data_IF_652205760952
#
_entry.id   IF_652205760952
#
_cell.length_a   1.000
_cell.length_b   1.000
_cell.length_c   1.000
_cell.angle_alpha   90.00
_cell.angle_beta   90.00
_cell.angle_gamma   90.00
#
_symmetry.space_group_name_H-M   'P 1'
#
loop_
_entity.id
_entity.type
_entity.pdbx_description
1 polymer ?
#
# COMPACT_ATOMS: atom_id res chain seq x y z
N UNK A 1 -9.47 -4.92 29.16
CA UNK A 1 -8.34 -4.94 27.79
C UNK A 1 -8.37 -6.14 27.59
N UNK A 2 -8.17 -7.43 28.25
CA UNK A 2 -7.90 -8.92 27.93
C UNK A 2 -9.09 -9.73 27.19
N UNK A 3 -10.13 -9.02 27.52
CA UNK A 3 -11.83 -9.75 26.96
C UNK A 3 -12.28 -8.97 25.69
N UNK A 4 -11.95 -7.70 25.55
CA UNK A 4 -12.07 -6.83 24.27
C UNK A 4 -11.10 -7.63 22.92
N UNK A 5 -10.26 -7.57 23.20
CA UNK A 5 -9.07 -8.58 22.40
C UNK A 5 -9.31 -9.80 21.99
N UNK A 6 -9.93 -10.92 22.58
CA UNK A 6 -10.67 -11.82 22.98
C UNK A 6 -12.34 -12.20 21.93
N UNK A 7 -12.66 -11.02 22.16
CA UNK A 7 -13.86 -10.46 21.05
C UNK A 7 -13.31 -10.80 19.55
N UNK A 8 -12.68 -9.93 19.47
CA UNK A 8 -12.27 -9.70 18.19
C UNK A 8 -11.69 -10.96 17.36
N UNK A 9 -10.93 -11.94 18.32
CA UNK A 9 -10.65 -13.56 17.94
C UNK A 9 -11.38 -13.84 17.51
N UNK A 10 -12.73 -14.09 18.06
CA UNK A 10 -14.04 -15.15 17.39
C UNK A 10 -14.52 -14.73 16.50
N UNK A 11 -14.45 -13.50 15.94
CA UNK A 11 -15.34 -13.10 14.75
C UNK A 11 -14.62 -13.18 13.15
N UNK A 12 -13.40 -13.88 13.74
CA UNK A 12 -11.72 -14.13 12.78
C UNK A 12 -12.58 -15.19 12.07
N UNK A 13 -12.59 -16.29 13.06
CA UNK A 13 -13.16 -17.89 13.37
C UNK A 13 -14.26 -18.13 12.33
N UNK A 14 -15.91 -17.37 12.91
CA UNK A 14 -16.72 -17.22 12.59
C UNK A 14 -17.40 -17.17 10.81
N UNK A 15 -16.57 -15.96 10.48
CA UNK A 15 -16.36 -15.36 8.86
C UNK A 15 -15.70 -16.24 8.04
N UNK A 16 -14.68 -16.98 8.35
CA UNK A 16 -13.99 -18.01 7.49
C UNK A 16 -14.74 -19.08 7.33
N UNK A 17 -15.73 -19.54 8.11
CA UNK A 17 -16.88 -20.96 7.97
C UNK A 17 -17.86 -20.67 6.51
N UNK A 18 -18.55 -19.03 6.55
CA UNK A 18 -19.68 -18.84 6.07
C UNK A 18 -19.54 -18.59 4.20
N UNK A 19 -17.92 -18.58 3.64
CA UNK A 19 -17.82 -18.23 2.54
C UNK A 19 -17.35 -19.26 1.86
N UNK A 20 -17.71 -20.58 2.22
CA UNK A 20 -17.78 -21.72 0.97
C UNK A 20 -19.23 -21.70 0.45
N UNK A 21 -18.75 -21.54 -1.08
CA UNK A 21 -19.34 -22.28 -2.30
C UNK A 21 -19.49 -21.01 -3.27
N UNK A 22 -19.17 -22.35 -4.67
CA UNK A 22 -19.15 -21.72 -5.89
C UNK A 22 -17.95 -20.93 -6.54
N UNK A 23 -17.00 -21.08 -7.23
CA UNK A 23 -16.18 -20.91 -7.96
C UNK A 23 -16.83 -20.90 -9.49
N UNK A 24 -16.36 -19.67 -10.15
CA UNK A 24 -16.19 -20.15 -11.90
C UNK A 24 -14.59 -19.53 -11.66
N UNK A 25 -13.95 -20.27 -12.83
CA UNK A 25 -12.51 -19.87 -13.44
C UNK A 25 -12.64 -18.63 -14.28
N UNK A 26 -12.10 -17.52 -13.68
CA UNK A 26 -11.81 -16.63 -15.07
C UNK A 26 -10.04 -16.65 -15.54
N UNK A 27 -9.65 -16.18 -16.49
CA UNK A 27 -8.65 -15.73 -16.98
C UNK A 27 -8.24 -14.49 -17.40
N UNK A 28 -7.70 -13.27 -17.02
CA UNK A 28 -7.56 -11.62 -17.17
C UNK A 28 -7.00 -11.57 -18.79
N UNK A 29 -7.88 -11.12 -19.54
CA UNK A 29 -7.50 -10.70 -20.74
C UNK A 29 -6.67 -9.32 -21.07
N UNK A 30 -5.58 -9.16 -20.85
CA UNK A 30 -5.09 -8.27 -21.36
C UNK A 30 -4.37 -8.03 -22.68
N UNK A 31 -5.26 -7.15 -23.49
CA UNK A 31 -4.66 -6.88 -24.97
C UNK A 31 -3.09 -6.11 -24.94
N UNK A 32 -1.91 -6.66 -25.55
CA UNK A 32 -1.14 -5.47 -25.65
C UNK A 32 -0.76 -5.39 -26.92
N UNK A 33 -0.16 -4.06 -27.10
CA UNK A 33 -0.30 -3.27 -28.25
C UNK A 33 1.00 -4.11 -29.13
N UNK A 34 0.84 -4.18 -30.13
CA UNK A 34 2.18 -5.04 -30.96
C UNK A 34 3.23 -4.60 -31.27
N UNK A 35 3.28 -3.33 -30.64
CA UNK A 35 4.45 -2.67 -30.64
C UNK A 35 5.62 -2.91 -29.74
N UNK A 36 5.55 -3.66 -28.82
CA UNK A 36 5.95 -3.65 -27.51
C UNK A 36 7.33 -5.23 -27.88
N UNK A 37 6.84 -5.91 -28.85
CA UNK A 37 7.41 -7.32 -29.22
C UNK A 37 9.20 -7.17 -28.90
N UNK A 38 9.66 -6.21 -29.82
CA UNK A 38 10.51 -6.41 -30.09
C UNK A 38 11.94 -6.24 -28.75
N UNK A 39 11.19 -5.94 -27.75
CA UNK A 39 12.61 -6.15 -26.79
C UNK A 39 12.97 -7.57 -25.80
N UNK A 40 12.53 -8.32 -26.52
CA UNK A 40 12.88 -9.72 -25.55
C UNK A 40 13.70 -10.54 -26.58
N UNK A 41 15.26 -10.13 -26.00
CA UNK A 41 16.09 -10.90 -25.60
C UNK A 41 16.72 -10.91 -24.35
N UNK A 42 16.48 -11.81 -23.19
CA UNK A 42 17.05 -11.92 -22.11
C UNK A 42 18.50 -12.62 -22.66
N UNK A 43 19.77 -12.57 -22.64
CA UNK A 43 20.94 -13.08 -22.41
C UNK A 43 22.01 -12.45 -21.96
N UNK A 44 21.99 -11.11 -22.19
CA UNK A 44 22.94 -10.70 -21.32
C UNK A 44 23.06 -10.02 -20.32
N UNK A 45 22.71 -10.21 -19.30
CA UNK A 45 22.43 -10.19 -17.95
C UNK A 45 23.27 -10.00 -16.99
N UNK A 46 24.52 -11.08 -17.15
CA UNK A 46 25.54 -11.11 -16.55
C UNK A 46 27.04 -10.85 -17.49
N UNK A 47 26.68 -10.31 -18.38
CA UNK A 47 28.07 -10.81 -19.52
C UNK A 47 28.29 -9.05 -19.61
N UNK A 48 29.44 -9.16 -19.32
CA UNK A 48 30.51 -7.45 -19.62
C UNK A 48 29.82 -6.47 -20.20
N UNK A 49 29.62 -5.65 -19.29
CA UNK A 49 29.08 -4.22 -19.31
C UNK A 49 29.54 -3.74 -18.01
N UNK A 50 30.67 -2.55 -18.42
CA UNK A 50 31.20 -1.92 -17.74
C UNK A 50 30.66 -1.49 -16.02
N UNK A 51 31.79 -0.98 -15.25
CA UNK A 51 31.48 -0.73 -13.73
C UNK A 51 30.18 -0.36 -13.23
N UNK A 52 30.11 0.53 -13.85
CA UNK A 52 28.77 1.87 -13.83
C UNK A 52 28.00 0.94 -13.21
N UNK A 53 27.38 0.09 -14.17
CA UNK A 53 25.63 -0.62 -13.94
C UNK A 53 25.93 -1.27 -13.18
N UNK A 54 27.28 -2.18 -12.62
CA UNK A 54 26.73 -3.34 -11.88
C UNK A 54 27.03 -2.47 -10.37
N UNK A 55 27.15 -1.61 -10.04
CA UNK A 55 27.65 -0.87 -8.87
C UNK A 55 26.43 -0.08 -8.59
N UNK A 56 25.34 0.42 -9.73
CA UNK A 56 24.24 0.78 -9.55
C UNK A 56 23.01 -0.25 -9.11
N UNK A 57 23.06 -1.49 -9.84
CA UNK A 57 22.25 -2.61 -9.05
C UNK A 57 22.53 -2.97 -7.65
N UNK A 58 23.94 -3.25 -7.59
CA UNK A 58 24.23 -3.31 -5.66
C UNK A 58 23.30 -2.18 -5.35
N UNK A 59 23.65 -1.37 -5.71
CA UNK A 59 23.08 -0.36 -4.75
C UNK A 59 21.61 -0.18 -4.54
N UNK A 60 21.03 -0.42 -6.25
CA UNK A 60 19.61 -0.54 -5.82
C UNK A 60 19.18 -1.84 -5.25
N UNK A 61 19.39 -2.83 -5.38
CA UNK A 61 18.97 -4.05 -3.90
C UNK A 61 19.25 -3.61 -2.64
N UNK A 62 20.35 -3.14 -1.96
CA UNK A 62 20.51 -2.28 -1.10
C UNK A 62 20.11 -1.37 -0.65
N UNK A 63 19.01 -0.30 -1.46
CA UNK A 63 18.05 0.36 -0.94
C UNK A 63 16.84 -0.31 -0.41
N UNK A 64 16.32 -1.29 -1.72
CA UNK A 64 15.14 -2.09 -1.36
C UNK A 64 15.37 -3.12 -0.17
N UNK A 65 16.69 -3.51 0.11
CA UNK A 65 16.98 -4.39 1.27
C UNK A 65 16.68 -3.33 2.63
N UNK A 66 17.67 -2.22 2.24
CA UNK A 66 17.28 -1.05 2.99
C UNK A 66 15.43 -0.82 3.64
N UNK A 67 14.83 -0.72 2.62
CA UNK A 67 13.23 -0.22 2.45
C UNK A 67 12.49 -1.61 2.72
N UNK A 68 12.72 -2.74 2.91
CA UNK A 68 11.98 -3.84 3.49
C UNK A 68 12.49 -4.39 4.97
N UNK A 69 13.94 -3.79 5.30
CA UNK A 69 14.77 -4.22 6.40
C UNK A 69 14.09 -2.84 7.52
N UNK A 70 12.80 -3.58 7.93
CA UNK A 70 11.99 -3.00 8.62
C UNK A 70 12.19 -3.85 10.04
N UNK A 71 12.62 -3.04 11.44
CA UNK A 71 12.86 -3.91 12.62
C UNK A 71 11.48 -5.01 12.79
N UNK A 72 10.32 -4.47 11.60
CA UNK A 72 9.46 -5.97 11.20
C UNK A 72 10.13 -7.57 11.41
N UNK A 73 11.01 -7.82 11.21
CA UNK A 73 11.42 -8.87 10.85
C UNK A 73 12.52 -9.65 11.77
N UNK A 74 12.47 -9.38 12.85
CA UNK A 74 13.46 -10.04 13.82
C UNK A 74 13.59 -11.16 14.04
N UNK A 75 12.46 -12.17 13.69
CA UNK A 75 12.74 -13.65 13.13
C UNK A 75 13.31 -14.20 12.18
N UNK A 76 13.13 -13.10 11.00
CA UNK A 76 13.25 -13.71 9.24
C UNK A 76 14.36 -12.44 8.64
N UNK A 77 15.19 -12.33 9.60
CA UNK A 77 16.65 -11.23 8.91
C UNK A 77 17.02 -11.57 7.95
N UNK A 78 17.03 -12.66 7.81
CA UNK A 78 18.08 -14.24 6.75
C UNK A 78 16.91 -13.72 5.32
N UNK A 79 15.71 -14.50 5.86
CA UNK A 79 14.92 -14.34 4.60
C UNK A 79 14.55 -12.52 3.35
N UNK A 80 15.31 -12.06 4.14
CA UNK A 80 15.35 -11.09 3.59
C UNK A 80 16.65 -10.09 3.06
N UNK A 81 17.42 -11.13 3.98
CA UNK A 81 19.23 -10.09 3.59
C UNK A 81 19.75 -11.53 2.41
N UNK A 82 18.98 -12.81 2.69
CA UNK A 82 19.92 -13.86 1.86
C UNK A 82 18.90 -14.66 1.15
N UNK A 83 18.12 -15.04 1.54
CA UNK A 83 16.94 -16.02 0.65
C UNK A 83 16.71 -15.50 -0.77
N UNK A 84 15.87 -14.16 -0.26
CA UNK A 84 15.00 -13.61 -1.04
C UNK A 84 15.44 -13.19 -2.45
N UNK A 85 17.29 -12.09 -2.20
CA UNK A 85 18.04 -12.40 -3.26
C UNK A 85 18.83 -13.41 -4.52
N UNK A 86 18.80 -14.24 -3.51
CA UNK A 86 19.35 -15.67 -3.98
C UNK A 86 18.18 -16.01 -5.00
N UNK A 87 16.20 -15.56 -4.20
CA UNK A 87 15.46 -16.31 -5.16
C UNK A 87 15.30 -15.45 -6.76
N UNK A 88 15.51 -14.36 -6.05
CA UNK A 88 15.37 -13.20 -7.24
C UNK A 88 16.44 -13.67 -8.03
N UNK A 89 17.67 -14.13 -8.24
CA UNK A 89 18.63 -14.86 -9.02
C UNK A 89 18.13 -15.53 -10.02
N UNK A 90 17.14 -15.93 -9.53
CA UNK A 90 16.78 -16.99 -10.23
C UNK A 90 14.98 -16.90 -11.04
N UNK A 91 14.87 -15.71 -10.39
CA UNK A 91 13.07 -15.61 -10.58
C UNK A 91 13.21 -13.63 -11.15
N UNK A 92 13.67 -13.30 -12.68
CA UNK A 92 13.78 -12.45 -13.43
C UNK A 92 12.48 -11.27 -13.28
N UNK A 93 11.38 -11.76 -12.84
CA UNK A 93 10.17 -11.20 -12.17
C UNK A 93 10.05 -10.32 -10.90
N UNK A 94 10.70 -11.35 -10.07
CA UNK A 94 10.60 -10.63 -8.39
C UNK A 94 12.28 -9.60 -8.64
N UNK A 95 13.47 -10.31 -9.75
CA UNK A 95 14.51 -9.00 -9.80
C UNK A 95 14.09 -7.80 -9.97
N UNK A 96 12.58 -7.72 -11.26
CA UNK A 96 12.54 -6.56 -11.65
C UNK A 96 11.86 -5.87 -11.01
N UNK A 97 11.18 -6.20 -10.01
CA UNK A 97 10.48 -5.85 -9.17
C UNK A 97 11.02 -4.92 -7.66
N UNK A 98 12.18 -5.73 -7.28
CA UNK A 98 13.37 -5.32 -6.58
C UNK A 98 13.77 -3.82 -7.32
N UNK A 99 14.48 -4.02 -8.40
CA UNK A 99 14.96 -2.76 -9.25
C UNK A 99 13.83 -1.51 -9.62
N UNK A 100 12.60 -2.04 -9.92
CA UNK A 100 11.60 -0.83 -10.06
C UNK A 100 11.45 -0.26 -8.22
N UNK A 101 11.24 -0.82 -7.40
CA UNK A 101 10.72 -0.23 -6.15
C UNK A 101 12.08 0.26 -5.52
N UNK A 102 13.46 -0.04 -6.12
CA UNK A 102 14.57 0.78 -5.88
C UNK A 102 14.54 1.92 -6.51
N UNK A 103 14.41 2.13 -7.94
CA UNK A 103 14.43 3.31 -8.47
C UNK A 103 13.37 4.26 -8.48
N UNK A 104 12.64 4.13 -7.78
CA UNK A 104 11.62 4.63 -7.15
C UNK A 104 11.94 5.33 -5.90
N UNK A 105 12.39 4.47 -5.23
CA UNK A 105 12.59 5.45 -4.04
C UNK A 105 14.17 6.26 -4.17
N UNK A 106 15.06 6.06 -4.97
CA UNK A 106 16.48 6.51 -5.61
C UNK A 106 15.79 7.79 -6.54
N UNK A 107 14.80 8.14 -7.06
CA UNK A 107 14.21 9.21 -7.93
C UNK A 107 13.14 10.09 -6.98
N UNK A 108 13.47 9.80 -5.67
CA UNK A 108 13.08 10.71 -4.48
C UNK A 108 14.65 11.33 -4.14
N UNK A 109 15.09 11.00 -4.23
CA UNK A 109 16.54 11.02 -3.24
C UNK A 109 17.46 11.31 -4.41
N UNK A 110 17.49 11.10 -5.71
CA UNK A 110 18.24 12.28 -7.29
C UNK A 110 17.73 12.45 -8.31
N UNK A 111 18.33 13.15 -9.35
CA UNK A 111 17.90 13.56 -10.58
C UNK A 111 16.49 12.77 -10.93
N UNK A 112 15.78 13.69 -11.41
CA UNK A 112 14.71 12.97 -12.33
C UNK A 112 14.54 12.15 -13.34
N UNK A 113 15.63 11.49 -14.14
CA UNK A 113 15.71 10.84 -14.65
C UNK A 113 15.39 9.06 -14.19
N UNK A 114 14.89 8.88 -13.15
CA UNK A 114 14.70 7.57 -12.48
C UNK A 114 13.93 7.03 -12.70
N UNK A 115 12.76 7.75 -12.88
CA UNK A 115 11.53 7.32 -13.05
C UNK A 115 10.98 6.74 -13.87
N UNK A 116 11.56 7.04 -15.34
CA UNK A 116 11.11 6.37 -16.27
C UNK A 116 12.21 4.52 -16.58
N UNK A 117 13.15 4.39 -15.60
CA UNK A 117 13.50 3.04 -15.51
C UNK A 117 12.88 2.16 -14.05
N UNK A 118 12.18 2.69 -13.57
CA UNK A 118 11.43 2.41 -12.32
C UNK A 118 10.20 1.94 -13.04
N UNK A 119 9.33 2.61 -14.02
CA UNK A 119 8.32 1.99 -14.56
C UNK A 119 8.59 0.90 -15.79
N UNK A 120 9.52 1.05 -16.47
CA UNK A 120 10.39 -0.31 -17.09
C UNK A 120 10.76 -1.23 -16.46
N UNK A 121 10.72 -0.98 -15.25
CA UNK A 121 11.47 -2.83 -14.34
C UNK A 121 9.75 -3.02 -13.85
N UNK A 122 9.25 -1.89 -13.37
CA UNK A 122 7.62 -2.48 -13.14
C UNK A 122 6.59 -3.19 -13.85
N UNK A 123 7.33 -2.96 -15.24
CA UNK A 123 6.04 -3.28 -16.55
C UNK A 123 7.07 -5.04 -16.75
N UNK A 124 8.19 -4.99 -16.95
CA UNK A 124 8.60 -6.89 -16.45
C UNK A 124 8.48 -7.60 -15.62
N UNK A 125 8.10 -6.81 -14.67
CA UNK A 125 7.82 -7.58 -13.36
C UNK A 125 6.39 -8.10 -13.08
N UNK A 126 5.51 -7.28 -13.74
CA UNK A 126 4.24 -7.33 -13.86
C UNK A 126 3.95 -8.33 -14.71
N UNK A 127 4.58 -8.65 -15.97
CA UNK A 127 4.49 -9.63 -17.21
C UNK A 127 5.17 -10.71 -16.51
N UNK A 128 6.27 -11.02 -15.87
CA UNK A 128 6.79 -11.53 -15.68
C UNK A 128 6.14 -12.63 -14.44
N UNK A 129 5.43 -11.95 -13.50
CA UNK A 129 4.24 -12.19 -12.69
C UNK A 129 3.02 -13.02 -13.05
N UNK A 130 2.52 -12.56 -14.30
CA UNK A 130 0.88 -12.88 -14.97
C UNK A 130 1.62 -13.94 -15.61
N UNK A 131 2.68 -14.44 -16.07
CA UNK A 131 3.20 -15.57 -16.65
C UNK A 131 3.46 -16.62 -15.77
N UNK A 132 4.17 -16.43 -15.01
CA UNK A 132 4.40 -17.19 -13.67
C UNK A 132 2.83 -17.83 -13.24
N UNK A 133 2.38 -16.78 -12.73
CA UNK A 133 0.61 -17.14 -12.33
C UNK A 133 -0.25 -17.69 -13.37
N UNK A 134 0.17 -17.72 -14.57
CA UNK A 134 -0.14 -18.96 -15.64
C UNK A 134 0.07 -20.12 -16.18
N UNK A 135 1.08 -20.55 -15.15
CA UNK A 135 2.15 -21.54 -15.26
C UNK A 135 0.82 -22.64 -14.73
N UNK A 136 0.64 -24.28 -15.36
CA UNK A 136 0.12 -24.95 -14.81
C UNK A 136 0.65 -25.75 -13.82
N UNK A 137 1.90 -25.69 -13.51
CA UNK A 137 2.38 -26.02 -12.05
C UNK A 137 3.37 -25.29 -11.48
N UNK A 138 2.90 -24.55 -10.51
CA UNK A 138 3.70 -23.76 -9.66
C UNK A 138 4.30 -24.83 -8.35
N UNK A 139 5.81 -24.12 -8.27
CA UNK A 139 7.14 -24.55 -7.21
C UNK A 139 6.58 -23.92 -5.70
N UNK A 140 6.71 -24.03 -4.48
CA UNK A 140 6.67 -23.63 -3.56
C UNK A 140 7.80 -22.29 -3.25
N UNK A 141 8.83 -22.37 -4.45
CA UNK A 141 9.50 -21.22 -4.00
C UNK A 141 9.29 -20.12 -5.08
N UNK A 142 7.86 -20.77 -6.42
CA UNK A 142 7.75 -19.65 -6.76
C UNK A 142 6.70 -18.88 -6.33
N UNK A 143 5.83 -19.17 -5.50
CA UNK A 143 4.77 -18.70 -4.45
C UNK A 143 5.35 -17.99 -3.36
N UNK A 144 6.41 -18.13 -3.12
CA UNK A 144 7.49 -16.79 -2.25
C UNK A 144 7.19 -15.87 -2.96
N UNK A 145 8.67 -16.01 -4.30
CA UNK A 145 9.28 -15.21 -5.44
C UNK A 145 8.16 -14.22 -6.10
N UNK A 146 6.35 -14.82 -6.12
CA UNK A 146 5.51 -14.21 -6.45
C UNK A 146 4.97 -13.36 -5.45
N UNK A 147 5.04 -13.80 -4.06
CA UNK A 147 4.36 -13.07 -2.66
C UNK A 147 5.21 -11.79 -2.82
N UNK A 148 6.74 -12.22 -2.15
CA UNK A 148 7.66 -11.02 -2.72
C UNK A 148 7.72 -10.26 -3.85
N UNK A 149 7.60 -10.54 -4.88
CA UNK A 149 7.16 -9.51 -5.89
C UNK A 149 5.70 -8.89 -6.03
N UNK A 150 4.75 -9.05 -5.39
CA UNK A 150 3.60 -8.40 -5.14
C UNK A 150 3.63 -7.65 -4.44
N UNK A 151 4.60 -7.71 -3.04
CA UNK A 151 4.81 -6.85 -1.83
C UNK A 151 5.45 -5.98 -2.55
N UNK A 152 6.55 -6.22 -3.26
CA UNK A 152 7.32 -5.04 -3.42
C UNK A 152 7.08 -4.07 -4.81
N UNK A 153 6.03 -4.42 -5.18
CA UNK A 153 5.03 -3.85 -6.42
C UNK A 153 3.76 -2.88 -5.93
N UNK A 154 3.15 -3.43 -4.08
CA UNK A 154 2.60 -2.79 -3.65
C UNK A 154 3.36 -1.47 -2.93
N UNK A 155 4.22 -2.02 -2.38
CA UNK A 155 4.53 -0.69 -2.02
C UNK A 155 5.10 0.35 -2.99
N UNK A 156 6.15 0.04 -4.15
CA UNK A 156 6.45 0.98 -5.35
C UNK A 156 4.86 1.56 -6.00
N UNK A 157 3.79 0.99 -5.60
CA UNK A 157 2.64 2.16 -5.69
C UNK A 157 2.29 3.17 -5.18
N UNK A 158 2.82 3.05 -4.00
CA UNK A 158 3.25 4.25 -3.11
C UNK A 158 4.06 5.30 -3.58
N UNK A 159 4.99 5.57 -4.70
CA UNK A 159 5.65 6.54 -5.11
C UNK A 159 5.12 6.61 -6.70
N UNK A 160 4.09 6.54 -7.00
CA UNK A 160 3.42 6.62 -8.72
C UNK A 160 2.57 7.16 -8.29
N UNK A 161 2.45 8.26 -9.03
CA UNK A 161 0.93 9.61 -8.79
C UNK A 161 0.13 9.44 -8.52
N UNK A 162 -0.13 8.43 -9.72
CA UNK A 162 -1.70 7.65 -10.04
C UNK A 162 -1.66 5.86 -9.76
N UNK A 163 -0.97 5.81 -8.63
CA UNK A 163 -0.46 4.15 -8.36
C UNK A 163 -1.53 3.86 -6.95
N UNK A 164 -2.73 4.22 -6.91
CA UNK A 164 -3.79 4.14 -5.99
C UNK A 164 -4.63 2.54 -6.38
N UNK A 165 -4.66 2.39 -7.29
CA UNK A 165 -5.86 1.02 -8.37
C UNK A 165 -4.89 0.42 -8.15
N UNK A 166 -3.53 0.27 -8.53
CA UNK A 166 -2.25 -0.59 -8.45
C UNK A 166 -1.99 -1.01 -7.11
N UNK A 167 -1.79 0.12 -5.82
CA UNK A 167 -1.57 -0.40 -4.37
C UNK A 167 -2.88 -1.49 -4.46
N UNK A 168 -4.01 -1.15 -4.83
CA UNK A 168 -5.24 -2.21 -3.64
C UNK A 168 -5.34 -3.30 -4.63
N UNK A 169 -4.72 -3.60 -5.86
CA UNK A 169 -4.96 -4.88 -7.04
C UNK A 169 -3.79 -5.43 -5.95
N UNK A 170 -2.44 -5.01 -6.01
CA UNK A 170 -1.42 -5.88 -5.29
C UNK A 170 -1.57 -6.37 -4.24
N UNK A 171 -2.29 -5.51 -3.22
CA UNK A 171 -2.36 -5.64 -1.82
C UNK A 171 -3.53 -7.06 -2.05
N UNK A 172 -4.46 -6.70 -3.22
CA UNK A 172 -5.21 -8.35 -2.90
C UNK A 172 -4.16 -9.12 -3.76
N UNK A 173 -3.27 -9.27 -4.35
CA UNK A 173 -1.96 -10.16 -5.28
C UNK A 173 -2.00 -11.10 -3.75
N UNK A 174 -1.58 -10.12 -2.65
CA UNK A 174 -0.61 -9.99 -1.42
C UNK A 174 -0.96 -11.35 -0.98
N UNK A 175 -2.72 -11.00 0.00
CA UNK A 175 -3.85 -11.71 0.24
C UNK A 175 -3.72 -13.33 -0.16
N UNK A 176 -3.91 -13.10 -1.73
CA UNK A 176 -4.43 -14.83 -2.79
C UNK A 176 -3.14 -15.60 -2.52
N UNK A 177 -1.92 -15.26 -2.44
CA UNK A 177 -0.98 -16.13 -2.55
C UNK A 177 -0.32 -15.99 -1.04
N UNK A 178 -0.61 -15.29 0.12
CA UNK A 178 -0.68 -15.60 1.29
C UNK A 178 -1.20 -16.76 1.64
N UNK A 179 -2.54 -16.81 1.07
CA UNK A 179 -3.73 -17.69 0.92
C UNK A 179 -3.14 -19.14 0.90
N UNK A 180 -2.68 -19.04 -0.51
CA UNK A 180 -2.24 -20.42 -1.37
C UNK A 180 -0.84 -20.97 -0.20
N UNK A 181 0.32 -19.85 0.11
CA UNK A 181 1.08 -20.84 0.63
C UNK A 181 0.42 -21.69 2.15
N UNK A 182 -0.45 -20.99 2.47
CA UNK A 182 -1.72 -21.52 4.22
C UNK A 182 -1.99 -22.41 3.83
N UNK A 183 -2.36 -22.69 2.47
CA UNK A 183 -2.71 -24.11 2.13
C UNK A 183 -2.80 -25.40 1.70
N UNK A 184 -1.05 -24.54 1.81
CA UNK A 184 -0.09 -25.34 0.83
C UNK A 184 0.66 -26.47 2.34
N UNK A 185 1.88 -27.64 1.90
CA UNK A 185 2.71 -27.91 3.53
C UNK A 185 3.61 -27.09 3.48
N UNK A 186 4.01 -26.12 2.75
CA UNK A 186 4.97 -24.95 2.36
C UNK A 186 5.05 -24.01 3.39
N UNK A 187 6.43 -23.54 4.28
CA UNK A 187 5.99 -22.73 5.29
C UNK A 187 6.66 -21.84 4.35
N UNK A 188 5.97 -20.57 3.98
CA UNK A 188 6.79 -19.61 2.95
C UNK A 188 7.96 -19.02 3.39
N UNK A 189 8.62 -17.94 2.74
CA UNK A 189 10.09 -17.59 3.14
C UNK A 189 9.75 -16.39 4.06
N UNK A 190 9.05 -15.82 3.49
CA UNK A 190 8.19 -14.11 3.85
C UNK A 190 7.28 -14.17 4.54
N UNK A 191 6.36 -15.33 4.93
CA UNK A 191 5.50 -14.98 6.11
C UNK A 191 5.48 -15.39 6.61
N UNK A 192 5.49 -14.20 7.84
CA UNK A 192 5.96 -13.71 9.67
C UNK A 192 4.84 -14.38 10.18
N UNK A 193 4.54 -14.21 11.44
CA UNK A 193 3.85 -14.98 12.28
C UNK A 193 2.46 -13.72 11.99
N UNK A 194 1.59 -14.40 12.03
CA UNK A 194 -0.20 -13.46 12.16
C UNK A 194 0.32 -12.29 13.43
N UNK A 195 -0.07 -11.29 12.82
CA UNK A 195 -0.10 -10.15 13.75
C UNK A 195 1.62 -9.12 14.36
N UNK A 196 2.08 -9.88 13.67
CA UNK A 196 3.88 -9.22 14.11
C UNK A 196 3.70 -7.62 13.74
N UNK A 197 3.06 -7.25 13.28
CA UNK A 197 2.71 -5.74 12.80
C UNK A 197 2.22 -5.18 14.03
N UNK A 198 1.22 -5.42 14.99
CA UNK A 198 0.48 -5.50 16.52
C UNK A 198 1.69 -5.91 17.77
N UNK A 199 2.12 -6.79 17.58
CA UNK A 199 3.54 -7.32 18.52
C UNK A 199 4.52 -6.33 18.75
N UNK A 200 4.86 -6.09 17.25
CA UNK A 200 6.08 -4.93 16.70
C UNK A 200 5.66 -3.65 17.24
N UNK A 201 4.48 -2.87 17.20
CA UNK A 201 3.33 -1.91 17.96
C UNK A 201 3.12 -2.01 19.19
N UNK A 202 3.27 -3.10 19.96
CA UNK A 202 2.57 -3.16 21.26
C UNK A 202 3.15 -2.25 22.13
N UNK A 203 4.72 -2.34 22.19
CA UNK A 203 5.15 -1.37 23.00
C UNK A 203 5.62 -0.11 23.05
N UNK A 204 4.81 0.32 21.87
CA UNK A 204 4.93 1.93 21.38
C UNK A 204 3.87 2.52 21.68
N UNK A 205 2.64 1.67 21.93
CA UNK A 205 1.07 2.18 22.12
C UNK A 205 0.86 3.65 22.96
N UNK A 206 1.97 3.40 23.99
CA UNK A 206 2.13 4.40 25.06
C UNK A 206 3.15 5.94 24.36
N UNK A 207 3.23 5.42 23.22
CA UNK A 207 4.12 6.83 22.58
C UNK A 207 3.41 7.16 21.73
N UNK A 208 2.10 7.01 21.43
CA UNK A 208 1.32 7.40 20.29
C UNK A 208 1.16 8.95 20.98
N UNK A 209 0.91 9.88 19.38
CA UNK A 209 0.40 11.41 19.70
C UNK A 209 -1.00 11.64 19.86
N UNK A 210 -1.58 11.99 20.74
CA UNK A 210 -2.64 12.71 20.94
C UNK A 210 -2.95 13.63 19.00
N UNK A 211 -4.06 13.21 18.54
CA UNK A 211 -4.27 13.63 17.10
C UNK A 211 -5.70 14.82 17.56
N UNK A 212 -5.78 16.21 17.00
CA UNK A 212 -6.26 17.32 17.19
C UNK A 212 -8.07 16.80 17.31
N UNK A 213 -8.78 17.03 18.23
CA UNK A 213 -10.13 16.11 17.73
C UNK A 213 -10.90 17.35 17.08
N UNK A 214 -10.56 18.20 16.70
CA UNK A 214 -11.12 18.88 15.49
C UNK A 214 -10.87 17.95 13.95
N UNK A 215 -9.56 17.73 13.84
CA UNK A 215 -8.96 16.86 12.57
C UNK A 215 -10.12 15.92 12.30
N UNK A 216 -10.26 14.99 14.00
CA UNK A 216 -11.00 13.83 13.51
C UNK A 216 -12.63 13.71 13.82
N UNK A 217 -13.11 15.11 14.22
CA UNK A 217 -14.55 15.41 14.07
C UNK A 217 -14.70 16.26 12.80
N UNK A 218 -14.25 16.79 12.06
CA UNK A 218 -14.15 17.32 10.30
C UNK A 218 -14.13 15.78 9.79
N UNK A 219 -12.72 14.84 9.76
CA UNK A 219 -13.24 14.20 8.64
C UNK A 219 -14.47 12.94 9.57
N UNK A 220 -15.07 12.92 10.43
CA UNK A 220 -15.60 11.83 10.38
C UNK A 220 -17.08 12.82 9.97
N UNK A 221 -17.43 14.08 10.12
CA UNK A 221 -18.36 14.76 9.61
C UNK A 221 -18.58 14.46 7.77
N UNK A 222 -17.22 14.76 7.62
CA UNK A 222 -17.25 14.17 6.06
C UNK A 222 -17.69 12.94 5.38
N UNK A 223 -17.28 12.18 6.64
CA UNK A 223 -17.90 10.73 6.11
C UNK A 223 -19.01 10.47 6.09
N UNK A 224 -19.86 11.36 7.58
CA UNK A 224 -20.82 11.18 7.90
C UNK A 224 -22.09 11.45 6.16
N UNK A 225 -21.58 12.53 6.10
CA UNK A 225 -21.73 13.45 4.83
C UNK A 225 -22.53 12.18 3.65
N UNK A 226 -21.69 11.33 3.20
CA UNK A 226 -21.67 10.46 2.55
C UNK A 226 -22.40 9.09 2.50
N UNK A 227 -23.05 9.05 3.42
CA UNK A 227 -23.56 7.59 4.19
C UNK A 227 -25.09 8.10 2.80
N UNK A 228 -25.80 8.86 2.75
CA UNK A 228 -26.83 9.28 1.30
C UNK A 228 -26.45 8.61 0.12
N UNK A 229 -25.01 8.74 0.15
CA UNK A 229 -24.39 8.32 -1.31
C UNK A 229 -23.79 6.58 -1.51
N UNK A 230 -24.37 5.79 -0.45
CA UNK A 230 -23.15 4.48 -1.06
C UNK A 230 -24.64 3.72 -0.99
N UNK A 231 -24.44 3.51 -2.41
CA UNK A 231 -24.79 2.63 -3.09
C UNK A 231 -25.34 1.24 -2.79
N UNK A 232 -23.14 1.02 -3.18
CA UNK A 232 -22.71 -0.45 -2.91
C UNK A 232 -22.56 -1.51 -1.71
N UNK A 233 -22.41 -2.76 -1.42
CA UNK A 233 -21.70 -3.35 -0.19
C UNK A 233 -20.33 -3.06 -0.31
N UNK A 234 -19.71 -2.60 -1.37
CA UNK A 234 -18.14 -2.78 -1.67
C UNK A 234 -18.05 -0.62 -0.67
N UNK A 235 -18.98 -0.13 -1.26
CA UNK A 235 -18.66 1.00 -0.45
C UNK A 235 -18.96 1.26 0.54
N UNK A 236 -20.27 0.57 1.34
CA UNK A 236 -20.52 0.82 2.60
C UNK A 236 -19.52 -0.23 3.73
N UNK A 237 -18.53 -0.93 3.17
CA UNK A 237 -17.54 -2.08 3.92
C UNK A 237 -16.63 -0.75 3.81
N UNK A 238 -16.23 -0.23 2.98
CA UNK A 238 -14.75 0.78 3.42
C UNK A 238 -15.47 2.14 3.85
N UNK A 239 -16.61 2.80 3.24
CA UNK A 239 -16.85 3.54 4.47
C UNK A 239 -16.40 3.03 5.92
N UNK A 240 -17.23 1.83 6.38
CA UNK A 240 -17.50 1.93 7.76
C UNK A 240 -15.72 1.37 8.16
N UNK A 241 -15.08 1.12 7.56
CA UNK A 241 -13.32 0.55 7.93
C UNK A 241 -12.74 2.20 7.98
N UNK A 242 -13.25 2.95 7.72
CA UNK A 242 -12.69 4.76 7.24
C UNK A 242 -13.20 5.76 8.75
N UNK A 243 -14.54 5.24 9.00
CA UNK A 243 -15.23 5.10 10.16
C UNK A 243 -14.83 4.93 11.13
N UNK A 244 -14.50 3.62 11.37
CA UNK A 244 -14.18 3.07 12.62
C UNK A 244 -12.82 3.14 12.87
N UNK A 245 -11.66 3.77 11.98
CA UNK A 245 -10.50 4.17 12.11
C UNK A 245 -10.35 5.32 12.68
N UNK A 246 -11.16 6.23 12.64
CA UNK A 246 -11.23 7.56 12.69
C UNK A 246 -12.01 8.04 14.22
N UNK A 247 -13.02 7.19 13.84
CA UNK A 247 -14.05 7.55 15.94
C UNK A 247 -12.91 7.47 16.84
N UNK A 248 -12.00 6.10 16.54
CA UNK A 248 -11.43 6.22 17.93
C UNK A 248 -10.47 7.09 18.55
N UNK A 249 -9.66 8.41 16.94
CA UNK A 249 -8.91 9.23 17.40
C UNK A 249 -9.25 10.37 18.85
N UNK A 250 -11.11 10.67 18.99
CA UNK A 250 -11.01 11.37 19.99
C UNK A 250 -10.95 10.84 21.67
N UNK A 251 -10.50 9.79 21.55
CA UNK A 251 -10.48 9.44 22.93
C UNK A 251 -9.25 7.97 23.20
N UNK A 252 -8.71 7.52 22.20
CA UNK A 252 -7.21 6.39 21.84
C UNK A 252 -6.93 6.04 20.40
N UNK A 253 -5.87 6.55 20.48
CA UNK A 253 -4.76 6.55 19.49
C UNK A 253 -4.48 5.47 19.03
N UNK A 254 -4.26 4.37 20.08
CA UNK A 254 -3.86 2.91 20.08
C UNK A 254 -5.17 2.45 19.34
N UNK A 255 -6.58 2.62 19.34
CA UNK A 255 -7.44 1.51 18.68
C UNK A 255 -7.71 2.19 17.46
N UNK A 256 -7.65 3.99 17.45
CA UNK A 256 -7.37 4.15 16.04
C UNK A 256 -6.57 3.40 15.12
N UNK A 257 -4.92 3.22 15.61
CA UNK A 257 -4.27 2.62 14.89
C UNK A 257 -4.90 0.83 14.32
N UNK A 258 -5.51 0.14 15.41
CA UNK A 258 -5.68 -1.28 15.26
C UNK A 258 -7.29 -1.02 14.47
N UNK A 259 -7.49 -0.12 14.27
CA UNK A 259 -8.84 -0.03 13.59
C UNK A 259 -8.29 0.05 12.05
N UNK A 260 -7.45 1.51 11.52
CA UNK A 260 -6.69 1.66 10.38
C UNK A 260 -6.10 0.58 10.13
N UNK A 261 -5.35 -0.25 10.83
CA UNK A 261 -4.34 -1.17 10.35
C UNK A 261 -4.81 -2.53 10.03
N UNK A 262 -6.55 -2.74 10.31
CA UNK A 262 -7.75 -3.82 9.63
C UNK A 262 -7.77 -3.21 8.51
N UNK A 263 -7.71 -1.70 7.92
CA UNK A 263 -8.42 -1.83 6.53
C UNK A 263 -7.81 -2.24 5.45
N UNK A 264 -6.14 -2.99 5.73
CA UNK A 264 -5.55 -3.10 4.64
C UNK A 264 -5.76 -4.98 4.19
N UNK A 265 -5.73 -5.19 5.98
CA UNK A 265 -6.44 -7.04 5.65
C UNK A 265 -7.58 -6.89 4.95
N UNK A 266 -8.85 -6.42 5.71
CA UNK A 266 -10.15 -6.51 5.03
C UNK A 266 -10.19 -6.24 3.65
N UNK A 267 -9.71 -5.05 2.96
CA UNK A 267 -9.71 -4.58 1.89
C UNK A 267 -8.90 -5.71 0.79
N UNK A 268 -7.85 -6.25 1.48
CA UNK A 268 -7.22 -7.32 0.54
C UNK A 268 -7.61 -8.76 0.59
N UNK A 269 -8.77 -8.75 1.23
CA UNK A 269 -9.60 -9.93 1.19
C UNK A 269 -10.86 -9.72 0.92
N UNK A 270 -11.41 -8.63 0.16
CA UNK A 270 -12.75 -8.61 -0.55
C UNK A 270 -13.07 -9.31 -1.95
N UNK A 271 -14.16 -9.71 -2.19
CA UNK A 271 -14.36 -10.20 -3.61
C UNK A 271 -13.68 -9.18 -4.74
N UNK A 272 -13.44 -9.86 -6.03
CA UNK A 272 -12.96 -9.11 -6.93
C UNK A 272 -13.81 -8.52 -7.53
N UNK A 273 -15.39 -8.72 -7.50
CA UNK A 273 -16.52 -7.66 -8.23
C UNK A 273 -16.16 -6.75 -7.42
N UNK A 274 -15.81 -6.23 -5.62
CA UNK A 274 -16.20 -5.50 -4.70
C UNK A 274 -14.67 -4.87 -5.09
N UNK A 275 -13.31 -5.06 -5.43
CA UNK A 275 -12.51 -4.60 -5.82
C UNK A 275 -12.98 -3.65 -7.12
N UNK A 276 -13.20 -4.34 -8.22
CA UNK A 276 -13.28 -3.73 -9.56
C UNK A 276 -14.21 -2.62 -9.38
N UNK A 277 -15.14 -2.59 -8.42
CA UNK A 277 -16.38 -1.38 -8.37
C UNK A 277 -15.55 -0.11 -7.35
N UNK A 278 -14.35 -0.69 -6.36
CA UNK A 278 -13.80 0.44 -5.60
C UNK A 278 -12.99 0.97 -6.52
N UNK A 279 -11.95 0.74 -7.21
CA UNK A 279 -10.94 0.73 -8.26
C UNK A 279 -11.06 1.42 -9.37
N UNK A 280 -12.69 1.47 -9.87
CA UNK A 280 -13.16 1.90 -11.24
C UNK A 280 -13.03 3.74 -11.00
N UNK A 281 -12.31 3.73 -11.95
CA UNK A 281 -12.37 5.67 -11.97
C UNK A 281 -13.67 6.12 -12.38
N UNK A 282 -14.19 5.47 -13.08
CA UNK A 282 -16.06 6.18 -13.52
C UNK A 282 -17.05 6.22 -12.04
N UNK A 283 -16.68 5.37 -11.14
CA UNK A 283 -17.25 5.01 -9.80
C UNK A 283 -16.94 6.37 -9.16
N UNK A 284 -18.23 7.66 -9.09
CA UNK A 284 -17.89 8.92 -8.07
C UNK A 284 -17.68 8.14 -6.51
N UNK A 285 -18.57 7.77 -6.32
CA UNK A 285 -18.36 7.43 -4.77
C UNK A 285 -17.32 6.82 -4.36
N UNK A 286 -16.75 5.63 -5.19
CA UNK A 286 -16.10 4.91 -4.75
C UNK A 286 -14.58 5.69 -4.79
N UNK A 287 -14.59 6.95 -5.79
CA UNK A 287 -13.26 7.89 -5.75
C UNK A 287 -13.14 8.94 -4.68
N UNK A 288 -14.38 9.11 -4.15
CA UNK A 288 -14.75 9.69 -3.17
C UNK A 288 -13.42 8.93 -1.67
N UNK A 289 -14.38 7.77 -1.86
CA UNK A 289 -13.82 6.87 -0.67
C UNK A 289 -12.42 6.65 -0.51
N UNK A 290 -12.26 6.67 -2.07
CA UNK A 290 -10.59 6.38 -2.07
C UNK A 290 -9.46 8.39 -1.83
N UNK A 291 -10.23 9.05 -1.87
CA UNK A 291 -9.92 10.17 -1.27
C UNK A 291 -9.67 10.32 -0.24
N UNK A 292 -10.50 10.25 0.59
CA UNK A 292 -10.65 9.78 2.47
C UNK A 292 -9.92 8.73 2.69
N UNK A 293 -9.53 7.96 2.28
CA UNK A 293 -8.65 6.58 2.67
C UNK A 293 -7.42 7.51 2.42
N UNK A 294 -7.08 8.01 0.97
CA UNK A 294 -5.87 8.74 1.37
C UNK A 294 -5.74 9.34 2.60
N UNK A 295 -6.80 10.45 2.88
CA UNK A 295 -6.64 11.66 3.48
C UNK A 295 -6.52 11.08 5.60
N UNK A 296 -7.02 10.07 5.52
CA UNK A 296 -7.43 9.23 6.51
C UNK A 296 -5.30 8.45 6.93
N UNK A 297 -5.03 8.26 5.98
CA UNK A 297 -3.33 7.18 5.82
C UNK A 297 -2.81 8.45 6.47
N UNK A 298 -2.95 9.88 5.85
CA UNK A 298 -2.75 10.79 5.87
C UNK A 298 -2.19 11.81 7.62
N UNK A 299 -3.71 12.15 7.75
CA UNK A 299 -3.93 12.46 9.40
C UNK A 299 -3.21 11.25 9.91
N UNK A 300 -3.33 9.64 10.00
CA UNK A 300 -2.88 8.95 10.90
C UNK A 300 -1.41 8.66 10.99
N UNK A 301 -0.34 9.40 10.08
CA UNK A 301 1.13 9.86 10.49
C UNK A 301 1.84 10.18 11.40
N UNK A 302 0.92 10.94 12.41
CA UNK A 302 2.39 10.91 13.15
C UNK A 302 2.30 9.62 14.32
N UNK A 303 1.05 8.97 14.38
CA UNK A 303 0.81 7.56 14.61
C UNK A 303 1.53 6.30 13.95
N UNK A 304 1.47 6.45 12.26
CA UNK A 304 2.16 5.09 11.38
C UNK A 304 3.42 5.10 11.39
N UNK A 305 3.79 6.55 11.58
CA UNK A 305 5.25 6.83 11.67
C UNK A 305 6.36 6.14 12.30
N UNK A 306 5.52 5.07 13.57
CA UNK A 306 6.25 4.43 14.31
C UNK A 306 6.15 2.96 13.90
N UNK A 307 5.57 2.65 13.33
CA UNK A 307 5.99 1.51 12.67
C UNK A 307 7.31 1.38 11.96
N UNK A 308 8.29 2.83 11.43
CA UNK A 308 9.17 2.76 10.73
C UNK A 308 10.00 3.55 11.69
N UNK A 309 10.37 3.06 12.75
CA UNK A 309 10.96 4.47 13.95
C UNK A 309 12.62 4.41 13.42
N UNK A 310 13.34 3.58 12.87
CA UNK A 310 14.53 3.45 12.12
C UNK A 310 14.55 4.67 10.65
N UNK A 311 13.29 5.15 10.30
CA UNK A 311 13.17 5.42 8.93
C UNK A 311 12.05 6.91 9.12
N UNK A 312 12.29 7.52 9.97
CA UNK A 312 11.43 8.76 10.05
C UNK A 312 11.70 9.62 9.14
N UNK A 313 11.05 9.58 7.67
CA UNK A 313 11.75 10.25 6.94
C UNK A 313 11.83 9.97 5.61
N UNK A 314 11.41 8.69 5.49
CA UNK A 314 11.34 7.54 4.28
C UNK A 314 9.84 6.74 3.59
N UNK A 315 8.95 8.01 4.55
CA UNK A 315 7.17 7.50 4.27
C UNK A 315 6.98 8.26 3.01
N UNK A 316 6.35 7.66 1.66
CA UNK A 316 6.17 8.43 0.40
C UNK A 316 4.86 9.30 0.35
N UNK A 317 4.92 10.02 1.54
CA UNK A 317 3.81 11.08 1.38
C UNK A 317 3.21 11.75 0.46
N UNK A 318 4.59 11.95 -0.59
CA UNK A 318 4.63 13.09 -1.89
C UNK A 318 3.66 12.07 -2.77
N UNK A 319 3.88 10.70 -2.68
CA UNK A 319 2.95 10.03 -3.35
C UNK A 319 1.55 9.60 -3.23
N UNK A 320 1.69 9.83 -1.50
CA UNK A 320 -0.37 9.54 -1.58
C UNK A 320 -0.75 10.83 -1.98
N UNK A 321 0.05 11.99 -2.06
CA UNK A 321 -0.72 13.26 -1.82
C UNK A 321 -0.98 13.45 -3.32
N UNK A 322 0.26 12.36 -4.54
CA UNK A 322 -0.11 12.98 -5.52
C UNK A 322 -1.43 12.11 -6.44
N UNK A 323 -1.97 10.95 -5.75
CA UNK A 323 -2.95 9.84 -5.65
C UNK A 323 -4.44 10.95 -5.74
N UNK A 324 -4.22 11.75 -3.80
CA UNK A 324 -5.41 12.54 -3.77
C UNK A 324 -5.50 13.44 -4.60
N UNK A 325 -4.43 14.22 -5.37
CA UNK A 325 -4.47 15.49 -6.65
C UNK A 325 -5.15 14.63 -8.01
N UNK A 326 -4.74 13.72 -8.09
CA UNK A 326 -4.91 12.89 -9.21
C UNK A 326 -7.08 13.01 -9.41
N UNK A 327 -7.09 12.21 -7.95
CA UNK A 327 -8.17 11.69 -7.77
C UNK A 327 -9.31 13.48 -7.84
N UNK A 328 -9.02 14.35 -6.80
CA UNK A 328 -9.60 15.33 -7.05
C UNK A 328 -9.71 16.29 -8.64
N UNK A 329 -8.84 15.42 -9.26
CA UNK A 329 -8.35 16.46 -10.50
C UNK A 329 -9.82 15.35 -11.24
N UNK A 330 -10.28 14.30 -11.37
CA UNK A 330 -10.76 13.44 -11.94
C UNK A 330 -12.53 13.78 -11.62
N UNK A 331 -12.67 13.87 -10.11
CA UNK A 331 -13.85 14.60 -9.55
C UNK A 331 -14.43 15.52 -9.84
N UNK A 332 -13.20 16.88 -10.12
CA UNK A 332 -14.05 18.24 -10.63
C UNK A 332 -13.88 18.23 -11.96
N UNK A 333 -13.21 17.28 -12.84
CA UNK A 333 -13.44 17.68 -13.87
C UNK A 333 -15.17 16.86 -14.42
N UNK A 334 -15.80 16.05 -13.97
CA UNK A 334 -16.74 15.73 -13.43
C UNK A 334 -18.10 15.84 -12.65
N UNK A 335 -17.66 17.68 -12.37
CA UNK A 335 -18.20 18.12 -11.75
C UNK A 335 -19.27 18.00 -10.33
N UNK A 336 -18.67 16.98 -9.86
CA UNK A 336 -18.87 16.37 -8.21
C UNK A 336 -19.21 17.54 -7.34
N UNK A 337 -20.17 17.52 -6.61
CA UNK A 337 -20.64 18.66 -5.37
C UNK A 337 -19.01 18.96 -4.77
N UNK A 338 -18.79 20.25 -4.76
CA UNK A 338 -17.57 20.50 -3.75
C UNK A 338 -18.15 20.31 -2.36
N UNK A 339 -18.81 19.82 -2.23
CA UNK A 339 -19.24 19.62 -0.42
C UNK A 339 -18.78 18.39 -0.38
N UNK A 340 -18.71 17.49 -0.83
CA UNK A 340 -18.30 15.93 -0.78
C UNK A 340 -16.52 16.08 -0.91
N UNK A 341 -15.84 16.41 -1.29
CA UNK A 341 -15.00 16.71 -1.73
C UNK A 341 -14.10 17.53 -0.86
N UNK A 342 -14.61 19.08 -0.05
CA UNK A 342 -14.37 20.52 0.12
C UNK A 342 -13.52 19.75 1.42
N UNK A 343 -13.48 19.16 2.40
CA UNK A 343 -12.77 18.77 3.54
C UNK A 343 -11.37 18.05 2.97
N UNK A 344 -11.35 16.97 2.11
CA UNK A 344 -10.15 16.08 1.80
C UNK A 344 -9.17 17.18 0.84
N UNK A 345 -9.72 18.14 0.32
CA UNK A 345 -9.10 19.10 -0.54
C UNK A 345 -8.62 20.14 0.25
N UNK A 346 -8.86 20.54 1.41
CA UNK A 346 -8.44 21.23 2.28
C UNK A 346 -7.48 20.67 3.06
N UNK A 347 -7.54 19.28 3.37
CA UNK A 347 -6.48 18.65 4.12
C UNK A 347 -4.92 18.55 3.59
N UNK A 348 -5.63 17.98 1.65
CA UNK A 348 -4.64 17.97 1.39
C UNK A 348 -3.87 19.05 0.64
N UNK A 349 -4.12 20.10 0.42
CA UNK A 349 -3.76 21.49 0.40
C UNK A 349 -3.04 22.53 1.43
N UNK A 350 -3.66 22.24 2.66
CA UNK A 350 -2.98 22.66 3.93
C UNK A 350 -1.25 21.93 3.78
N UNK A 351 -1.53 20.64 4.02
CA UNK A 351 -0.18 19.91 3.77
C UNK A 351 0.88 20.46 2.26
N UNK A 352 0.65 20.26 1.47
CA UNK A 352 1.50 21.02 0.26
C UNK A 352 1.48 22.12 0.43
N UNK A 353 0.66 23.33 1.38
CA UNK A 353 1.37 24.18 1.38
C UNK A 353 3.07 24.13 2.48
N UNK A 354 2.73 23.31 3.75
CA UNK A 354 3.49 23.21 4.54
C UNK A 354 4.84 22.43 4.03
N UNK A 355 4.77 21.64 2.91
CA UNK A 355 5.62 21.12 2.21
C UNK A 355 6.34 22.20 1.55
N UNK A 356 7.61 22.66 1.59
CA UNK A 356 8.01 23.58 0.35
C UNK A 356 9.06 22.92 -0.04
N UNK A 357 8.53 21.98 -1.10
CA UNK A 357 9.14 21.22 -2.52
C UNK A 357 9.01 20.18 -2.44
N UNK A 358 9.15 19.61 -3.38
CA UNK A 358 9.06 17.95 -3.74
C UNK A 358 8.55 16.83 -3.09
N UNK A 359 10.08 16.88 -1.84
CA UNK A 359 10.17 16.08 -0.58
C UNK A 359 9.60 16.50 0.65
N UNK A 360 8.04 16.13 0.89
CA UNK A 360 7.61 16.42 2.20
C UNK A 360 8.14 15.60 3.26
N UNK A 361 9.16 15.52 4.11
CA UNK A 361 9.65 14.62 4.72
C UNK A 361 8.82 14.68 5.89
N UNK A 362 8.70 13.16 6.42
CA UNK A 362 7.23 12.61 7.40
C UNK A 362 7.59 13.22 8.56
N UNK A 363 8.39 13.58 9.14
CA UNK A 363 8.93 14.48 10.66
C UNK A 363 8.24 15.60 10.53
N UNK A 364 8.08 16.61 9.05
CA UNK A 364 7.77 17.66 9.07
C UNK A 364 6.09 17.71 9.01
N UNK A 365 5.74 16.46 8.47
CA UNK A 365 4.02 16.09 8.20
C UNK A 365 3.80 15.64 9.68
N UNK A 366 4.40 15.31 10.52
CA UNK A 366 3.70 14.67 11.94
C UNK A 366 3.89 15.65 12.79
N UNK A 367 5.05 17.01 12.63
CA UNK A 367 4.69 18.06 13.39
C UNK A 367 4.00 19.09 12.90
N UNK A 368 3.51 19.01 11.89
CA UNK A 368 2.53 19.60 11.20
C UNK A 368 1.19 19.27 11.67
N UNK A 369 0.39 18.36 11.80
CA UNK A 369 -0.47 17.22 12.08
C UNK A 369 -0.10 17.57 13.74
N UNK A 370 0.13 17.39 14.35
CA UNK A 370 0.59 17.34 15.72
C UNK A 370 0.43 18.97 16.30
N UNK A 371 1.32 19.47 15.99
CA UNK A 371 1.43 21.04 16.37
C UNK A 371 0.43 22.30 15.62
N UNK A 372 0.12 21.57 14.39
CA UNK A 372 -0.05 23.12 13.68
C UNK A 372 -1.87 22.54 13.32
N UNK A 373 -2.30 21.92 13.84
CA UNK A 373 -4.26 21.22 13.47
C UNK A 373 -4.91 22.39 12.96
N UNK A 374 -4.74 23.73 13.79
CA UNK A 374 -5.44 25.22 12.93
C UNK A 374 -5.35 25.72 11.26
N UNK A 375 -4.21 25.36 11.39
CA UNK A 375 -3.88 25.16 9.72
C UNK A 375 -4.91 24.59 9.09
N UNK A 376 -4.91 23.45 9.34
CA UNK A 376 -6.03 22.79 8.68
C UNK A 376 -7.27 22.53 8.78
N UNK A 377 -7.30 22.88 9.91
CA UNK A 377 -8.99 23.33 10.12
C UNK A 377 -9.51 24.94 9.68
N UNK A 378 -8.37 26.04 9.44
CA UNK A 378 -9.05 27.40 9.36
C UNK A 378 -8.93 27.44 7.60
N UNK A 379 -9.28 25.98 7.03
CA UNK A 379 -9.56 25.90 5.23
C UNK A 379 -10.66 25.07 5.17
#
# INVERSE_FOLDING_TARGET
MHSAVRSLFSLESESLLALQLSSPTITPQIQVDKKTQVLLHGNDLFSRTGGKAKDTKTYQVSSWLRELQNPKNQGHDSAWKTELPALAHHREYLMHAILALSASDMSLRTEPGQSSTALSHRQLAITGLNRALSASELASSDIDAMLATCYALTFQSSYIGDGICDFITMLQGCSLLTRLISQSSHHGIIMGTPDWHLKYMESRFCEFPVIDEGIAQCTLQSLTDLESMLEHPAERCLHQLLVDAVAPLQSSSTLAYLNFSKIFGTVALLPQDYIDHIIDPQNTTSQILLLHFVVVQVILTPITVFENVKRVGQYPVGGMLAWADSICQNLRNRQVRSSCISWPSSVVTAIRREGKGEMLLVCNLVDFISNRAETILAL
#
